data_IF_565758359426
#
_entry.id   IF_565758359426
#
_cell.length_a   1.000
_cell.length_b   1.000
_cell.length_c   1.000
_cell.angle_alpha   90.00
_cell.angle_beta   90.00
_cell.angle_gamma   90.00
#
_symmetry.space_group_name_H-M   'P 1'
#
loop_
_entity.id
_entity.type
_entity.pdbx_description
1 polymer ?
#
# COMPACT_ATOMS: atom_id res chain seq x y z
N UNK A 1 18.30 -15.36 16.80
CA UNK A 1 16.91 -15.82 15.65
C UNK A 1 17.52 -14.67 14.81
N UNK A 2 18.25 -15.46 13.59
CA UNK A 2 18.53 -14.21 12.25
C UNK A 2 17.74 -14.70 11.62
N UNK A 3 16.96 -13.35 11.39
CA UNK A 3 15.71 -12.91 10.72
C UNK A 3 16.83 -12.56 9.32
N UNK A 4 15.93 -13.45 8.15
CA UNK A 4 16.29 -13.33 6.81
C UNK A 4 16.32 -12.05 6.42
N UNK A 5 17.17 -10.73 5.82
CA UNK A 5 17.37 -9.96 5.08
C UNK A 5 15.78 -9.59 4.17
N UNK A 6 15.08 -10.61 3.56
CA UNK A 6 14.11 -10.61 2.45
C UNK A 6 13.27 -10.46 3.87
N UNK A 7 12.90 -11.54 4.40
CA UNK A 7 11.84 -11.74 5.33
C UNK A 7 11.78 -10.00 6.12
N UNK A 8 12.97 -9.01 6.09
CA UNK A 8 12.59 -8.05 7.15
C UNK A 8 11.92 -7.18 6.13
N UNK A 9 12.85 -7.12 5.16
CA UNK A 9 12.55 -5.79 4.04
C UNK A 9 10.77 -6.18 3.63
N UNK A 10 10.28 -7.52 3.56
CA UNK A 10 8.96 -8.09 3.14
C UNK A 10 8.16 -6.94 4.35
N UNK A 11 8.29 -7.20 5.44
CA UNK A 11 7.77 -6.98 6.76
C UNK A 11 7.72 -5.21 7.01
N UNK A 12 9.44 -4.80 6.84
CA UNK A 12 8.69 -3.37 6.35
C UNK A 12 7.65 -2.70 5.53
N UNK A 13 7.80 -3.37 3.88
CA UNK A 13 6.76 -3.31 3.05
C UNK A 13 5.64 -3.31 3.40
N UNK A 14 5.38 -4.34 4.23
CA UNK A 14 3.84 -4.64 4.79
C UNK A 14 3.50 -3.85 5.70
N UNK A 15 4.24 -3.03 6.57
CA UNK A 15 3.97 -1.58 7.34
C UNK A 15 3.75 -0.87 6.91
N UNK A 16 4.04 -0.65 5.41
CA UNK A 16 3.39 0.64 4.60
C UNK A 16 2.26 -0.17 3.63
N UNK A 17 2.13 -1.00 3.37
CA UNK A 17 0.89 -1.44 1.93
C UNK A 17 -0.25 -1.79 3.24
N UNK A 18 -0.33 -2.28 4.18
CA UNK A 18 -1.36 -2.57 5.06
C UNK A 18 -1.85 -1.42 5.30
N UNK A 19 -1.53 0.13 5.99
CA UNK A 19 -1.98 1.20 6.63
C UNK A 19 -3.08 1.67 5.66
N UNK A 20 -2.14 1.60 4.17
CA UNK A 20 -2.49 2.10 2.85
C UNK A 20 -4.12 1.93 2.73
N UNK A 21 -3.62 0.61 2.65
CA UNK A 21 -4.85 -0.01 2.35
C UNK A 21 -6.39 0.07 2.93
N UNK A 22 -5.82 -0.16 4.58
CA UNK A 22 -7.00 0.59 5.00
C UNK A 22 -7.45 1.83 5.10
N UNK A 23 -6.74 2.86 4.85
CA UNK A 23 -6.39 4.49 4.44
C UNK A 23 -7.63 4.51 2.75
N UNK A 24 -7.49 3.23 1.99
CA UNK A 24 -7.77 3.67 0.69
C UNK A 24 -9.53 2.82 1.10
N UNK A 25 -9.64 1.93 1.94
CA UNK A 25 -10.72 1.12 1.52
C UNK A 25 -12.09 1.78 2.62
N UNK A 26 -11.30 2.27 3.70
CA UNK A 26 -12.14 2.72 4.58
C UNK A 26 -12.59 4.15 4.95
N UNK A 27 -11.35 5.44 4.44
CA UNK A 27 -11.11 6.75 4.61
C UNK A 27 -11.83 7.17 3.16
N UNK A 28 -11.16 6.96 1.95
CA UNK A 28 -11.02 7.36 0.63
C UNK A 28 -12.27 6.96 0.03
N UNK A 29 -12.42 5.65 0.04
CA UNK A 29 -13.50 5.17 -1.24
C UNK A 29 -15.45 5.15 -0.40
N UNK A 30 -15.45 5.98 -1.76
CA UNK A 30 -17.19 5.72 -1.05
C UNK A 30 -17.61 4.71 -2.15
N UNK A 31 -18.21 3.76 -1.41
CA UNK A 31 -18.92 2.22 -2.17
C UNK A 31 -20.42 2.85 -2.86
N UNK A 32 -20.35 2.20 -4.14
CA UNK A 32 -21.65 2.08 -4.16
C UNK A 32 -22.14 0.54 -4.53
N UNK A 33 -23.30 0.16 -4.91
CA UNK A 33 -23.53 -1.52 -4.89
C UNK A 33 -22.59 -1.91 -6.17
N UNK A 34 -22.63 -1.61 -7.13
CA UNK A 34 -21.51 -2.09 -8.08
C UNK A 34 -20.59 -1.76 -8.21
N UNK A 35 -19.68 -0.45 -7.38
CA UNK A 35 -18.45 0.04 -7.85
C UNK A 35 -17.18 -0.62 -6.95
N UNK A 36 -17.94 -1.57 -5.60
CA UNK A 36 -17.41 -2.31 -4.75
C UNK A 36 -16.46 -3.11 -5.50
N UNK A 37 -16.78 -3.65 -6.60
CA UNK A 37 -15.90 -5.12 -7.29
C UNK A 37 -14.89 -4.72 -8.56
N UNK A 38 -15.10 -3.07 -8.44
CA UNK A 38 -13.66 -2.82 -9.37
C UNK A 38 -12.94 -1.92 -8.04
N UNK A 39 -13.42 -0.99 -7.34
CA UNK A 39 -12.63 0.05 -5.98
C UNK A 39 -11.71 -1.12 -5.38
N UNK A 40 -12.25 -2.37 -4.85
CA UNK A 40 -11.26 -3.10 -3.94
C UNK A 40 -10.26 -3.61 -4.83
N UNK A 41 -10.03 -4.24 -6.00
CA UNK A 41 -8.60 -4.56 -6.26
C UNK A 41 -8.02 -3.47 -7.07
N UNK A 42 -8.64 -2.45 -7.11
CA UNK A 42 -8.31 -1.11 -7.63
C UNK A 42 -7.02 -0.73 -6.54
N UNK A 43 -7.83 -0.61 -5.19
CA UNK A 43 -7.21 -0.62 -3.89
C UNK A 43 -6.40 -1.13 -2.87
N UNK A 44 -6.40 -2.41 -3.60
CA UNK A 44 -5.59 -3.48 -2.93
C UNK A 44 -4.18 -3.19 -4.19
N UNK A 45 -4.41 -3.12 -5.21
CA UNK A 45 -3.10 -2.46 -6.31
C UNK A 45 -2.27 -1.02 -6.23
N UNK A 46 -3.12 -0.32 -5.51
CA UNK A 46 -2.56 1.11 -5.32
C UNK A 46 -2.06 0.67 -3.58
N UNK A 47 -2.39 0.58 -2.83
CA UNK A 47 -1.67 0.23 -1.70
C UNK A 47 -0.24 -0.61 -1.49
N UNK A 48 0.08 -1.95 -2.74
CA UNK A 48 0.99 -1.85 -2.88
C UNK A 48 2.17 -1.56 -3.89
N UNK A 49 1.48 -0.01 -4.49
CA UNK A 49 2.63 0.88 -5.17
C UNK A 49 2.54 1.56 -4.21
N UNK A 50 1.85 2.69 -3.26
CA UNK A 50 1.92 3.59 -2.83
C UNK A 50 3.15 3.65 -1.89
N UNK A 51 4.20 2.58 -0.89
CA UNK A 51 5.01 2.56 -0.27
C UNK A 51 6.00 2.71 -1.76
N UNK A 52 6.33 2.47 -2.78
CA UNK A 52 7.22 2.90 -3.85
C UNK A 52 7.50 4.34 -3.79
N UNK A 53 6.16 5.02 -3.86
CA UNK A 53 6.59 6.37 -4.24
C UNK A 53 6.82 6.71 -2.65
N UNK A 54 6.51 6.71 -1.68
CA UNK A 54 7.75 7.29 -0.74
C UNK A 54 8.92 6.30 -0.47
N UNK A 55 9.16 5.80 -1.01
CA UNK A 55 10.52 5.25 -1.16
C UNK A 55 11.57 6.17 -1.84
N UNK A 56 10.80 6.25 -3.14
CA UNK A 56 11.45 7.42 -4.04
C UNK A 56 11.56 8.49 -3.41
N UNK A 57 10.33 9.07 -3.21
CA UNK A 57 10.19 10.74 -2.33
C UNK A 57 11.48 10.75 -1.19
N UNK A 58 11.58 9.69 -0.53
CA UNK A 58 12.41 9.81 0.68
C UNK A 58 13.99 9.64 0.27
N UNK A 59 14.01 9.30 -0.79
CA UNK A 59 15.65 8.57 -1.67
C UNK A 59 15.97 10.15 -2.98
N UNK A 60 15.36 11.34 -2.41
CA UNK A 60 14.73 12.47 -3.36
C UNK A 60 14.52 11.87 -4.65
N UNK A 61 13.89 11.05 -5.34
CA UNK A 61 13.59 11.09 -6.93
C UNK A 61 12.16 11.93 -7.19
N UNK A 62 11.44 12.12 -6.47
CA UNK A 62 10.36 12.54 -6.48
C UNK A 62 10.19 13.88 -5.71
N UNK A 63 10.12 14.90 -6.07
CA UNK A 63 9.74 16.05 -5.91
C UNK A 63 8.47 16.97 -5.51
#
# INVERSE_FOLDING_TARGET
>A
MNIDKGVLAFWIWQLGSIPTLIYLMFFNTSYNWWNWIILIPINIFLAEIWPIYWLLKWMGFAS
#
